data_IF_720547902955
#
_entry.id   IF_720547902955
#
_cell.length_a   1.000
_cell.length_b   1.000
_cell.length_c   1.000
_cell.angle_alpha   90.00
_cell.angle_beta   90.00
_cell.angle_gamma   90.00
#
_symmetry.space_group_name_H-M   'P 1'
#
loop_
_entity.id
_entity.type
_entity.pdbx_description
1 polymer ?
#
# COMPACT_ATOMS: atom_id res chain seq x y z
N UNK A 1 16.85 11.15 6.58
CA UNK A 1 17.43 10.61 5.35
C UNK A 1 16.27 9.73 4.79
N UNK A 2 16.20 10.02 3.86
CA UNK A 2 14.67 8.95 2.70
C UNK A 2 14.71 7.22 3.14
N UNK A 3 13.39 6.78 3.42
CA UNK A 3 13.56 5.27 3.14
C UNK A 3 13.25 5.27 2.24
N UNK A 4 13.66 3.63 1.68
CA UNK A 4 13.30 2.89 0.24
C UNK A 4 12.35 2.27 0.10
N UNK A 5 11.09 2.71 -0.86
CA UNK A 5 10.49 1.70 -1.25
C UNK A 5 10.77 0.91 -1.91
N UNK A 6 10.15 -0.41 -1.43
CA UNK A 6 10.07 -1.68 -2.27
C UNK A 6 9.03 -2.36 -2.19
N UNK A 7 7.96 -2.84 -3.25
CA UNK A 7 7.48 -2.98 -3.73
C UNK A 7 7.26 -4.96 -3.63
N UNK A 8 6.72 -5.66 -3.13
CA UNK A 8 6.62 -7.25 -3.31
C UNK A 8 5.92 -7.43 -4.32
N UNK A 9 6.70 -8.66 -5.24
CA UNK A 9 5.33 -9.19 -6.05
C UNK A 9 3.49 -9.04 -6.21
N UNK A 10 3.15 -9.55 -4.29
CA UNK A 10 1.90 -9.75 -4.16
C UNK A 10 1.37 -8.05 -4.11
N UNK A 11 2.24 -7.39 -3.88
CA UNK A 11 1.62 -5.82 -3.96
C UNK A 11 1.39 -5.27 -5.44
N UNK A 12 2.83 -5.90 -6.24
CA UNK A 12 2.42 -5.56 -7.60
C UNK A 12 1.20 -5.78 -8.37
N UNK A 13 1.01 -7.26 -7.56
CA UNK A 13 -0.16 -8.09 -8.64
C UNK A 13 -1.44 -7.57 -8.17
N UNK A 14 -1.51 -6.95 -6.95
CA UNK A 14 -2.69 -6.44 -6.37
C UNK A 14 -2.80 -5.15 -6.99
N UNK A 15 -1.99 -4.35 -7.35
CA UNK A 15 -2.16 -2.54 -7.81
C UNK A 15 -2.43 -2.89 -9.15
N UNK A 16 -1.93 -4.20 -9.84
CA UNK A 16 -2.27 -4.60 -11.74
C UNK A 16 -3.55 -5.40 -11.35
N UNK A 17 -4.24 -5.27 -10.88
CA UNK A 17 -5.23 -6.51 -11.13
C UNK A 17 -6.29 -5.16 -10.82
N UNK A 18 -6.36 -4.30 -9.51
CA UNK A 18 -7.39 -3.24 -9.58
C UNK A 18 -7.45 -2.47 -10.47
N UNK A 19 -6.17 -2.15 -10.88
CA UNK A 19 -6.17 -0.91 -12.26
C UNK A 19 -6.89 -1.52 -13.30
N UNK A 20 -6.69 -2.49 -14.11
CA UNK A 20 -7.56 -3.46 -14.83
C UNK A 20 -8.51 -3.67 -14.73
N UNK A 21 -9.16 -3.83 -13.58
CA UNK A 21 -10.46 -4.11 -13.20
C UNK A 21 -11.19 -2.59 -13.51
N UNK A 22 -10.74 -1.39 -12.58
CA UNK A 22 -11.32 -0.20 -13.30
C UNK A 22 -10.82 0.15 -14.43
N UNK A 23 -10.23 -0.14 -14.97
CA UNK A 23 -10.20 0.36 -16.76
C UNK A 23 -11.11 -0.43 -17.50
N UNK A 24 -11.63 -1.53 -17.27
CA UNK A 24 -13.12 -2.03 -17.96
C UNK A 24 -13.98 -0.63 -18.33
N UNK A 25 -13.93 -0.27 -17.03
CA UNK A 25 -15.45 0.61 -17.41
C UNK A 25 -15.11 1.90 -17.55
N UNK A 26 -13.85 2.43 -16.92
CA UNK A 26 -12.96 3.97 -17.40
C UNK A 26 -11.71 3.95 -17.05
N UNK A 27 -10.47 3.95 -18.64
CA UNK A 27 -9.58 4.35 -18.76
C UNK A 27 -9.13 5.24 -17.65
N UNK A 28 -9.60 6.25 -17.74
CA UNK A 28 -8.65 7.89 -16.67
C UNK A 28 -9.10 7.42 -15.86
N UNK A 29 -10.20 6.87 -15.29
CA UNK A 29 -10.67 6.40 -14.03
C UNK A 29 -9.30 5.92 -12.91
N UNK A 30 -8.90 4.87 -13.70
CA UNK A 30 -8.01 3.86 -13.32
C UNK A 30 -6.59 4.15 -13.63
N UNK A 31 -6.37 5.36 -14.39
CA UNK A 31 -5.41 6.10 -14.36
C UNK A 31 -5.11 6.87 -13.07
N UNK A 32 -6.06 7.15 -12.74
CA UNK A 32 -6.05 8.47 -11.88
C UNK A 32 -6.23 7.51 -10.45
N UNK A 33 -6.50 6.75 -10.68
CA UNK A 33 -6.69 5.82 -9.04
C UNK A 33 -5.27 5.48 -9.25
N UNK A 34 -4.01 5.19 -10.10
CA UNK A 34 -2.25 4.65 -10.07
C UNK A 34 -1.59 5.79 -9.49
N UNK A 35 -2.09 6.91 -9.90
CA UNK A 35 -1.30 7.85 -9.95
C UNK A 35 -1.54 8.57 -7.97
N UNK A 36 -2.72 8.46 -7.74
CA UNK A 36 -3.14 8.92 -6.60
C UNK A 36 -2.58 7.93 -5.11
N UNK A 37 -2.48 6.72 -5.53
CA UNK A 37 -2.43 5.54 -4.79
C UNK A 37 -0.22 5.57 -5.10
N UNK A 38 0.05 5.56 -6.08
CA UNK A 38 1.40 5.76 -5.90
C UNK A 38 2.02 7.02 -4.98
N UNK A 39 1.45 8.36 -5.41
CA UNK A 39 1.22 9.57 -4.24
C UNK A 39 1.46 9.46 -2.83
N UNK A 40 0.39 8.83 -2.39
CA UNK A 40 0.26 8.20 -1.26
C UNK A 40 1.14 7.43 -0.53
N UNK A 41 2.15 6.09 -1.36
CA UNK A 41 2.79 5.35 -1.05
C UNK A 41 4.14 6.44 -1.06
N UNK A 42 4.08 7.10 -1.87
CA UNK A 42 5.82 7.61 -1.68
C UNK A 42 6.21 8.77 -0.43
N UNK A 43 5.00 9.18 0.25
CA UNK A 43 5.34 10.07 0.91
C UNK A 43 6.14 9.03 2.32
N UNK A 44 5.82 7.84 2.35
CA UNK A 44 6.41 7.04 3.60
C UNK A 44 7.57 7.07 3.45
N UNK A 45 8.53 7.38 2.35
CA UNK A 45 10.04 7.65 1.98
C UNK A 45 10.26 9.07 2.82
N UNK A 46 9.97 9.40 3.55
CA UNK A 46 10.04 10.44 4.30
C UNK A 46 8.95 10.02 6.04
N UNK A 47 8.32 9.83 5.65
CA UNK A 47 7.53 9.37 7.10
C UNK A 47 6.77 8.12 7.50
N UNK A 48 7.78 7.64 7.26
CA UNK A 48 7.71 5.73 8.08
C UNK A 48 6.36 5.18 8.70
N UNK A 49 6.16 6.03 9.61
CA UNK A 49 5.52 5.64 10.93
C UNK A 49 4.03 6.35 11.11
N UNK A 50 3.74 7.35 9.64
CA UNK A 50 3.12 8.72 10.01
C UNK A 50 1.50 7.95 10.33
N UNK A 51 1.37 6.73 9.16
CA UNK A 51 -0.04 6.00 9.23
C UNK A 51 -0.42 4.87 10.68
N UNK A 52 -1.38 4.15 10.34
CA UNK A 52 -1.37 3.42 11.75
C UNK A 52 -1.13 2.35 11.76
N UNK A 53 -0.72 1.41 12.76
CA UNK A 53 -0.69 0.28 12.88
C UNK A 53 -1.98 -0.64 12.17
N UNK A 54 -1.57 -1.74 11.51
CA UNK A 54 -2.39 -2.72 11.21
C UNK A 54 -2.87 -3.20 12.68
N UNK A 55 -4.39 -3.19 12.76
CA UNK A 55 -5.11 -3.86 13.90
C UNK A 55 -5.01 -4.70 14.28
N UNK A 56 -4.73 -5.63 13.25
CA UNK A 56 -5.30 -7.17 13.52
C UNK A 56 -3.54 -7.73 13.87
N UNK A 57 -2.64 -7.23 13.55
CA UNK A 57 -1.29 -7.60 13.38
C UNK A 57 -0.57 -7.31 14.98
N UNK A 58 -1.26 -5.94 15.35
CA UNK A 58 -0.56 -5.80 16.58
C UNK A 58 0.64 -5.51 16.31
N UNK A 59 1.41 -5.18 15.53
CA UNK A 59 2.89 -4.83 15.38
C UNK A 59 3.20 -3.73 14.89
N UNK A 60 3.97 -3.04 15.54
CA UNK A 60 4.17 -1.32 15.77
C UNK A 60 5.11 -1.42 13.70
N UNK A 61 5.56 -2.24 13.61
CA UNK A 61 6.60 -1.64 11.94
C UNK A 61 5.66 -2.76 10.77
N UNK A 62 4.16 -2.94 11.36
CA UNK A 62 3.06 -3.52 10.13
C UNK A 62 2.31 -2.29 10.18
N UNK A 63 2.30 -1.42 9.48
CA UNK A 63 1.47 -0.22 9.22
C UNK A 63 0.74 -0.62 7.83
N UNK A 64 -0.67 0.93 7.56
CA UNK A 64 -1.21 0.87 6.54
C UNK A 64 -1.63 2.26 6.41
N UNK A 65 -2.08 2.70 5.02
CA UNK A 65 -2.35 3.41 4.50
C UNK A 65 -3.87 3.11 4.29
N UNK A 66 -4.76 3.98 4.66
CA UNK A 66 -6.26 3.71 4.12
C UNK A 66 -6.04 4.54 2.83
N UNK A 67 -6.61 3.61 1.84
CA UNK A 67 -6.91 4.62 1.07
C UNK A 67 -8.17 4.09 -0.02
N UNK A 68 -9.41 4.43 0.66
CA UNK A 68 -10.62 3.31 0.73
C UNK A 68 -10.97 3.68 -1.15
N UNK A 69 -11.41 2.02 -1.65
CA UNK A 69 -11.88 1.05 -0.46
C UNK A 69 -10.66 -0.23 -0.17
N UNK A 70 -9.69 0.27 -0.25
CA UNK A 70 -8.36 -0.42 -0.06
C UNK A 70 -7.33 0.34 1.12
N UNK A 71 -6.89 -0.94 1.67
CA UNK A 71 -5.67 -0.94 3.00
C UNK A 71 -4.33 -1.28 2.64
N UNK A 72 -3.42 -0.09 1.93
CA UNK A 72 -2.14 -0.22 1.61
C UNK A 72 -1.45 -0.73 3.06
N UNK A 73 -1.17 -2.03 2.48
CA UNK A 73 -0.56 -2.38 4.12
C UNK A 73 1.30 -2.55 3.90
N UNK A 74 1.85 -1.97 4.20
CA UNK A 74 3.90 -1.93 4.85
C UNK A 74 4.14 -2.15 5.68
N UNK A 75 5.26 -3.02 5.80
CA UNK A 75 6.35 -3.06 7.04
C UNK A 75 7.65 -2.09 6.29
N UNK A 76 7.80 -2.02 7.79
CA UNK A 76 8.89 -0.86 8.02
C UNK A 76 10.09 -1.50 8.92
N UNK A 77 11.36 -1.17 7.97
CA UNK A 77 12.63 -1.79 8.78
C UNK A 77 13.53 -0.64 9.00
N UNK A 78 13.74 0.02 10.04
CA UNK A 78 14.83 0.93 10.07
C UNK A 78 15.91 0.66 10.30
N UNK A 79 16.00 -0.36 10.56
CA UNK A 79 17.89 -0.58 10.02
C UNK A 79 18.48 -0.66 8.91
N UNK A 80 17.77 -0.95 7.50
CA UNK A 80 17.75 -0.94 6.42
C UNK A 80 17.37 0.30 5.70
N UNK A 81 15.99 1.04 6.51
CA UNK A 81 15.89 2.12 5.86
C UNK A 81 15.14 1.85 4.97
N UNK A 82 14.18 0.80 4.81
CA UNK A 82 13.35 0.35 3.90
C UNK A 82 11.72 0.05 4.10
N UNK A 83 10.54 0.61 3.44
CA UNK A 83 9.59 0.38 3.42
C UNK A 83 9.18 -0.57 2.40
N UNK A 84 8.73 -2.04 3.43
CA UNK A 84 8.35 -2.48 1.44
C UNK A 84 6.37 -2.60 1.74
N UNK A 85 5.72 -2.39 0.03
CA UNK A 85 4.66 -2.13 0.23
C UNK A 85 4.42 -4.06 0.20
N UNK A 86 3.38 -4.28 1.20
CA UNK A 86 3.18 -5.69 1.61
C UNK A 86 2.15 -6.26 0.26
N UNK A 87 0.97 -5.57 0.93
CA UNK A 87 -0.47 -5.47 -0.16
C UNK A 87 -1.41 -4.36 -0.03
N UNK A 88 -1.83 -4.80 -1.57
CA UNK A 88 -2.48 -3.60 -1.42
C UNK A 88 -4.43 -4.71 -1.35
N UNK A 89 -4.75 -4.21 -0.38
CA UNK A 89 -5.66 -5.25 -0.08
C UNK A 89 -7.36 -4.46 -0.10
N UNK A 90 -8.06 -5.16 -0.60
CA UNK A 90 -9.54 -4.26 -0.62
C UNK A 90 -10.21 -4.68 0.80
N UNK A 91 -10.45 -3.48 1.51
CA UNK A 91 -11.06 -3.51 3.18
C UNK A 91 -12.23 -4.73 3.29
N UNK A 92 -13.17 -4.96 2.14
CA UNK A 92 -13.79 -6.13 2.55
C UNK A 92 -13.66 -7.37 2.41
N UNK A 93 -12.14 -7.51 1.74
CA UNK A 93 -11.82 -9.07 2.14
C UNK A 93 -11.80 -9.61 3.74
N UNK A 94 -11.83 -8.65 4.66
CA UNK A 94 -11.25 -8.93 6.18
C UNK A 94 -10.08 -8.53 6.39
N UNK A 95 -9.60 -9.71 6.66
CA UNK A 95 -7.99 -9.74 7.52
C UNK A 95 -6.75 -9.78 6.05
N UNK A 96 -6.27 -8.58 6.06
CA UNK A 96 -4.73 -8.67 5.10
C UNK A 96 -4.20 -9.56 5.40
N UNK A 97 -3.96 -11.14 4.11
CA UNK A 97 -2.94 -11.65 4.06
C UNK A 97 -1.49 -11.27 3.93
N UNK A 98 -0.56 -11.48 4.50
CA UNK A 98 1.14 -11.15 4.31
C UNK A 98 2.04 -11.62 4.43
#
# INVERSE_FOLDING_TARGET
MAYKLIWSPAARDDLHDIVIFIARDNSERAMSFGIELIFQVNRLQSSPESDRVVPEYHHQLLREIIFRPYRIVYRVNHERKVCEIARVWHSARGIPQI
#
